data_IF_020302400710
#
_entry.id   IF_020302400710
#
_cell.length_a   1.000
_cell.length_b   1.000
_cell.length_c   1.000
_cell.angle_alpha   90.00
_cell.angle_beta   90.00
_cell.angle_gamma   90.00
#
_symmetry.space_group_name_H-M   'P 1'
#
loop_
_entity.id
_entity.type
_entity.pdbx_description
1 polymer ?
#
# COMPACT_ATOMS: atom_id res chain seq x y z
N UNK A 1 11.17 -18.60 -4.52
CA UNK A 1 11.35 -17.50 -4.03
C UNK A 1 11.37 -17.61 -2.17
N UNK A 2 10.81 -18.86 -2.16
CA UNK A 2 10.31 -19.16 -0.72
C UNK A 2 11.57 -19.72 0.18
N UNK A 3 12.19 -20.71 -0.74
CA UNK A 3 13.47 -21.35 -0.42
C UNK A 3 14.42 -20.03 -0.36
N UNK A 4 14.49 -19.53 -1.28
CA UNK A 4 15.65 -18.09 -1.15
C UNK A 4 15.54 -16.87 0.13
N UNK A 5 14.56 -16.89 0.60
CA UNK A 5 13.95 -16.12 1.45
C UNK A 5 14.40 -16.73 3.05
N UNK A 6 14.02 -18.34 3.04
CA UNK A 6 14.11 -19.04 4.42
C UNK A 6 15.85 -19.07 4.77
N UNK A 7 16.25 -19.63 3.46
CA UNK A 7 17.73 -19.76 3.57
C UNK A 7 18.63 -18.11 4.05
N UNK A 8 17.58 -16.93 3.47
CA UNK A 8 18.32 -15.57 3.39
C UNK A 8 18.41 -15.14 4.77
N UNK A 9 16.90 -15.68 5.43
CA UNK A 9 16.57 -14.99 6.81
C UNK A 9 17.25 -16.17 7.75
N UNK A 10 17.82 -16.64 7.95
CA UNK A 10 18.25 -18.31 8.44
C UNK A 10 19.86 -17.93 8.42
N UNK A 11 20.92 -17.47 8.07
CA UNK A 11 22.09 -17.25 7.30
C UNK A 11 22.44 -15.54 7.30
N UNK A 12 21.14 -15.13 7.79
CA UNK A 12 21.50 -13.69 8.24
C UNK A 12 22.20 -13.65 9.24
N UNK A 13 23.19 -12.43 9.62
CA UNK A 13 24.27 -12.14 11.23
C UNK A 13 22.98 -11.39 11.27
N UNK A 14 22.87 -11.71 13.19
CA UNK A 14 21.92 -11.14 14.11
C UNK A 14 22.09 -9.60 13.90
N UNK A 15 22.93 -9.06 14.19
CA UNK A 15 22.89 -7.86 13.70
C UNK A 15 21.88 -6.87 12.29
N UNK A 16 22.20 -7.92 11.37
CA UNK A 16 21.53 -7.45 10.00
C UNK A 16 19.93 -8.07 9.84
N UNK A 17 19.85 -9.12 10.80
CA UNK A 17 18.57 -9.80 10.66
C UNK A 17 17.54 -9.06 11.23
N UNK A 18 16.46 -8.92 9.91
CA UNK A 18 14.66 -8.25 9.93
C UNK A 18 14.26 -8.31 11.18
N UNK A 19 13.54 -7.76 12.00
CA UNK A 19 12.43 -7.80 13.16
C UNK A 19 11.24 -8.32 12.70
N UNK A 20 10.70 -7.76 11.03
CA UNK A 20 9.67 -8.23 10.84
C UNK A 20 9.96 -8.08 9.28
N UNK A 21 9.33 -9.36 8.55
CA UNK A 21 10.03 -9.71 6.89
C UNK A 21 8.04 -9.84 6.85
N UNK A 22 7.84 -9.20 5.88
CA UNK A 22 6.35 -9.80 5.00
C UNK A 22 6.84 -9.40 3.84
N UNK A 23 6.37 -10.46 2.92
CA UNK A 23 6.93 -10.48 1.49
C UNK A 23 5.05 -10.55 0.98
N UNK A 24 4.91 -10.37 0.12
CA UNK A 24 3.84 -10.01 -0.83
C UNK A 24 4.08 -9.91 -2.49
N UNK A 25 4.08 -11.42 -3.08
CA UNK A 25 4.72 -11.63 -4.37
C UNK A 25 5.87 -10.68 -4.59
N UNK A 26 6.38 -10.18 -4.84
CA UNK A 26 7.54 -9.28 -5.49
C UNK A 26 8.20 -8.43 -4.11
N UNK A 27 6.89 -7.53 -3.96
CA UNK A 27 7.31 -6.77 -2.92
C UNK A 27 7.65 -7.19 -1.29
N UNK A 28 8.73 -6.57 -0.53
CA UNK A 28 8.90 -6.88 0.81
C UNK A 28 8.61 -5.93 1.71
N UNK A 29 7.93 -5.90 3.10
CA UNK A 29 8.29 -5.13 3.58
C UNK A 29 9.03 -5.81 5.42
N UNK A 30 10.00 -4.64 5.26
CA UNK A 30 11.22 -5.40 6.21
C UNK A 30 10.91 -4.06 7.29
N UNK A 31 11.16 -4.66 8.98
CA UNK A 31 11.67 -3.85 9.61
C UNK A 31 13.21 -4.21 10.47
N UNK A 32 14.18 -3.37 10.15
CA UNK A 32 15.41 -3.73 10.22
C UNK A 32 15.85 -2.21 11.28
N UNK A 33 17.20 -3.08 11.72
CA UNK A 33 17.74 -1.87 12.32
C UNK A 33 18.67 -0.95 11.25
N UNK A 34 18.44 0.24 12.06
CA UNK A 34 18.79 1.57 11.39
C UNK A 34 19.57 1.49 10.71
N UNK A 35 20.38 1.53 9.18
CA UNK A 35 22.00 1.36 8.73
C UNK A 35 22.11 -0.30 7.90
N UNK A 36 20.88 -0.95 8.23
CA UNK A 36 21.36 -2.21 8.19
C UNK A 36 20.66 -2.88 6.58
N UNK A 37 20.12 -2.21 6.18
CA UNK A 37 18.71 -2.80 4.73
C UNK A 37 19.85 -2.51 3.74
N UNK A 38 20.85 -1.86 3.17
CA UNK A 38 21.54 -1.55 2.83
C UNK A 38 22.94 -3.61 2.96
N UNK A 39 23.47 -3.57 3.64
CA UNK A 39 23.75 -5.52 3.99
C UNK A 39 23.27 -6.23 4.15
N UNK A 40 21.83 -6.17 4.47
CA UNK A 40 20.77 -7.40 4.21
C UNK A 40 20.49 -7.09 3.05
N UNK A 41 20.30 -6.44 2.05
CA UNK A 41 19.44 -6.38 1.06
C UNK A 41 21.25 -7.06 -0.24
N UNK A 42 22.46 -6.94 0.27
CA UNK A 42 23.75 -7.33 -0.38
C UNK A 42 23.96 -8.91 0.18
N UNK A 43 23.84 -9.17 1.62
CA UNK A 43 23.39 -10.59 1.76
C UNK A 43 22.29 -11.55 1.26
N UNK A 44 21.21 -10.94 0.86
CA UNK A 44 20.18 -11.85 -0.07
C UNK A 44 20.37 -11.61 -1.12
N UNK A 45 20.97 -11.02 -1.64
CA UNK A 45 21.28 -10.84 -3.34
C UNK A 45 22.90 -11.70 -3.49
N UNK A 46 23.40 -12.09 -2.63
CA UNK A 46 24.36 -13.42 -2.70
C UNK A 46 23.85 -14.72 -2.56
N UNK A 47 22.85 -15.25 -2.15
CA UNK A 47 22.02 -15.97 -1.81
C UNK A 47 21.50 -16.57 -3.20
N UNK A 48 21.14 -15.84 -4.08
CA UNK A 48 20.68 -16.30 -5.77
C UNK A 48 21.93 -16.28 -6.56
N UNK A 49 23.35 -17.49 -6.59
CA UNK A 49 24.64 -17.72 -7.66
C UNK A 49 24.26 -17.47 -8.73
N UNK A 50 23.20 -17.62 -9.37
CA UNK A 50 22.55 -17.68 -11.00
C UNK A 50 22.19 -16.10 -11.04
N UNK A 51 22.11 -15.38 -10.17
CA UNK A 51 21.61 -13.82 -10.75
C UNK A 51 20.47 -13.54 -11.10
N UNK A 52 19.19 -14.54 -11.00
CA UNK A 52 18.17 -14.67 -11.50
C UNK A 52 17.41 -13.57 -11.05
N UNK A 53 17.41 -13.49 -9.54
CA UNK A 53 16.42 -12.62 -8.86
C UNK A 53 17.70 -11.22 -7.82
N UNK A 54 17.06 -10.49 -8.32
CA UNK A 54 18.23 -8.98 -7.70
C UNK A 54 17.16 -8.27 -6.71
N UNK A 55 17.39 -7.93 -5.42
CA UNK A 55 16.75 -7.35 -4.38
C UNK A 55 17.27 -6.14 -4.92
N UNK A 56 16.84 -4.93 -4.24
CA UNK A 56 16.90 -3.55 -4.20
C UNK A 56 15.93 -3.10 -3.24
N UNK A 57 16.04 -1.90 -2.20
CA UNK A 57 15.81 -1.31 -0.91
C UNK A 57 15.76 0.05 -1.14
N UNK A 58 14.16 0.24 -0.61
CA UNK A 58 14.13 2.03 -0.35
C UNK A 58 13.36 2.06 1.40
N UNK A 59 14.23 2.92 1.37
CA UNK A 59 14.05 3.25 3.07
C UNK A 59 13.00 4.35 3.54
N UNK A 60 12.53 4.44 4.53
CA UNK A 60 11.47 5.40 5.04
C UNK A 60 12.03 6.49 4.92
N UNK A 61 11.21 7.53 4.33
CA UNK A 61 11.44 8.99 4.19
C UNK A 61 10.49 9.79 4.60
N UNK A 62 11.24 10.80 5.76
CA UNK A 62 9.75 11.70 6.54
C UNK A 62 9.38 10.80 7.60
N UNK A 63 9.18 10.03 7.95
CA UNK A 63 8.95 9.15 8.76
C UNK A 63 7.49 8.32 8.15
N UNK A 64 7.58 8.19 6.94
CA UNK A 64 6.67 7.28 6.00
C UNK A 64 7.41 6.43 5.05
N UNK A 65 6.26 5.61 4.56
CA UNK A 65 6.85 4.04 3.26
C UNK A 65 5.56 3.53 2.93
N UNK A 66 5.75 3.97 1.49
CA UNK A 66 4.79 3.82 0.85
C UNK A 66 4.90 1.74 0.67
N UNK A 67 3.68 0.88 1.33
CA UNK A 67 4.14 -0.79 0.61
C UNK A 67 2.76 -0.98 -0.10
N UNK A 68 2.65 -1.33 -1.34
CA UNK A 68 1.67 -2.01 -2.10
C UNK A 68 0.74 -0.36 -1.85
N UNK A 69 -0.78 -0.46 -2.10
CA UNK A 69 -1.63 0.43 -1.70
C UNK A 69 -1.83 1.20 -0.85
N UNK A 70 -1.45 0.93 0.29
CA UNK A 70 -0.83 1.76 1.98
C UNK A 70 0.14 2.93 2.11
N UNK A 71 0.17 3.64 2.66
CA UNK A 71 0.97 4.64 2.91
C UNK A 71 1.30 4.53 4.49
N UNK A 72 2.60 4.06 4.88
CA UNK A 72 2.30 3.50 6.48
C UNK A 72 3.40 4.90 6.77
N UNK A 73 2.73 5.38 7.94
CA UNK A 73 3.40 6.73 8.70
C UNK A 73 3.43 6.67 9.81
N UNK A 74 4.66 6.93 10.37
CA UNK A 74 5.22 7.15 11.76
C UNK A 74 5.12 7.96 12.52
N UNK A 75 4.06 8.15 13.59
CA UNK A 75 3.75 9.39 14.37
C UNK A 75 4.92 9.76 15.37
N UNK A 76 4.78 11.21 15.77
CA UNK A 76 5.74 11.35 16.66
C UNK A 76 5.50 10.88 18.15
N UNK A 77 4.86 10.12 18.61
CA UNK A 77 4.28 9.48 20.00
C UNK A 77 5.14 7.96 19.21
N UNK A 78 5.37 7.32 18.55
CA UNK A 78 5.92 5.92 17.51
C UNK A 78 5.04 5.42 17.39
N UNK A 79 3.38 5.68 17.57
CA UNK A 79 2.59 4.73 16.92
C UNK A 79 2.21 4.84 15.28
N UNK A 80 2.08 4.12 14.79
CA UNK A 80 1.82 3.86 13.53
C UNK A 80 0.65 3.90 12.53
N UNK A 81 0.18 4.81 11.85
CA UNK A 81 -1.07 5.16 11.37
C UNK A 81 -1.44 4.58 9.68
N UNK A 82 -2.18 4.20 9.11
CA UNK A 82 -2.04 3.44 7.68
C UNK A 82 -3.16 4.60 7.10
N UNK A 83 -2.37 4.82 5.85
CA UNK A 83 -3.36 6.07 4.99
C UNK A 83 -3.31 4.98 3.27
N UNK A 84 -4.01 5.50 2.31
CA UNK A 84 -4.13 4.80 1.17
C UNK A 84 -3.43 5.40 0.63
N UNK A 85 -2.05 4.85 -0.14
CA UNK A 85 -1.34 5.44 -1.20
C UNK A 85 -1.55 5.74 -2.50
N UNK A 86 -1.28 6.67 -3.22
CA UNK A 86 -1.90 6.86 -4.61
C UNK A 86 -0.13 7.20 -4.88
N UNK A 87 0.20 6.76 -6.15
CA UNK A 87 1.31 6.65 -6.91
C UNK A 87 0.99 8.71 -7.32
N UNK A 88 2.65 9.29 -7.36
CA UNK A 88 2.38 10.48 -8.24
C UNK A 88 1.91 10.56 -9.64
N UNK A 89 2.08 9.73 -10.23
CA UNK A 89 1.62 9.67 -11.94
C UNK A 89 -0.13 9.22 -11.59
N UNK A 90 -0.50 8.48 -10.12
CA UNK A 90 -1.79 7.94 -10.47
C UNK A 90 -2.73 9.77 -10.81
N UNK A 91 -3.87 9.55 -11.85
CA UNK A 91 -4.54 10.54 -12.31
C UNK A 91 -6.04 10.52 -11.69
N UNK A 92 -6.05 9.60 -10.96
CA UNK A 92 -7.62 9.40 -9.77
C UNK A 92 -8.57 9.43 -11.44
N UNK A 93 -8.35 8.65 -12.38
CA UNK A 93 -9.52 8.55 -13.38
C UNK A 93 -9.78 7.09 -13.24
N UNK A 94 -11.11 6.93 -13.18
CA UNK A 94 -12.43 5.81 -12.68
C UNK A 94 -13.06 5.82 -13.96
N UNK A 95 -14.11 4.56 -14.07
CA UNK A 95 -14.73 4.36 -15.38
C UNK A 95 -15.23 5.49 -14.94
N UNK A 96 -15.92 6.10 -16.23
CA UNK A 96 -16.46 7.29 -16.53
C UNK A 96 -18.32 6.79 -16.43
N UNK A 97 -19.14 7.49 -15.65
CA UNK A 97 -20.18 7.17 -15.26
C UNK A 97 -21.09 7.05 -16.51
N UNK A 98 -21.02 8.17 -17.78
CA UNK A 98 -21.58 8.02 -18.97
C UNK A 98 -21.07 7.18 -19.88
N UNK A 99 -20.12 6.02 -19.80
CA UNK A 99 -19.83 4.86 -20.45
C UNK A 99 -20.95 3.50 -20.28
N UNK A 100 -20.72 2.92 -21.75
CA UNK A 100 -21.87 1.78 -21.56
C UNK A 100 -21.79 0.57 -20.75
N UNK A 101 -20.80 0.81 -19.95
CA UNK A 101 -20.98 -0.35 -18.75
C UNK A 101 -22.15 -0.65 -18.05
N UNK A 102 -22.76 -1.52 -17.13
CA UNK A 102 -23.98 -1.39 -16.67
C UNK A 102 -23.95 -0.40 -15.44
N UNK A 103 -24.95 -0.18 -14.99
CA UNK A 103 -25.22 0.54 -13.65
C UNK A 103 -24.48 0.01 -12.63
N UNK A 104 -24.74 -1.49 -12.34
CA UNK A 104 -23.92 -2.13 -10.96
C UNK A 104 -22.38 -2.21 -11.04
N UNK A 105 -21.63 -2.26 -12.00
CA UNK A 105 -20.32 -2.01 -12.38
C UNK A 105 -19.69 -0.36 -11.99
N UNK A 106 -20.47 0.77 -12.25
CA UNK A 106 -20.44 1.80 -11.78
C UNK A 106 -20.50 2.13 -10.28
N UNK A 107 -21.80 1.61 -9.86
CA UNK A 107 -22.02 1.78 -8.33
C UNK A 107 -20.71 0.70 -7.31
N UNK A 108 -20.05 -0.69 -8.23
CA UNK A 108 -19.38 -1.05 -7.70
C UNK A 108 -18.19 -0.40 -7.69
N UNK A 109 -17.83 1.09 -8.11
CA UNK A 109 -16.48 1.53 -8.08
C UNK A 109 -16.59 2.23 -7.00
N UNK A 110 -17.78 2.87 -6.70
CA UNK A 110 -17.84 3.74 -5.29
C UNK A 110 -17.63 2.56 -4.34
N UNK A 111 -18.03 1.46 -3.71
CA UNK A 111 -18.20 0.58 -3.36
C UNK A 111 -16.97 0.11 -3.03
N UNK A 112 -16.10 0.24 -3.79
CA UNK A 112 -14.92 -0.52 -3.65
C UNK A 112 -13.86 0.18 -3.35
N UNK A 113 -13.76 1.36 -3.60
CA UNK A 113 -13.00 2.80 -3.35
C UNK A 113 -13.28 2.76 -1.40
N UNK A 114 -14.63 3.33 -1.37
CA UNK A 114 -15.21 3.06 0.05
C UNK A 114 -14.52 1.55 0.99
N UNK A 115 -15.01 0.32 0.41
CA UNK A 115 -14.60 -0.06 1.60
C UNK A 115 -13.00 -0.48 1.37
N UNK A 116 -12.24 0.08 0.42
CA UNK A 116 -10.94 0.05 0.61
C UNK A 116 -10.32 0.94 1.69
N UNK A 117 -10.79 2.27 1.81
CA UNK A 117 -10.63 3.47 2.83
C UNK A 117 -11.07 2.80 4.03
N UNK A 118 -12.06 1.34 4.28
CA UNK A 118 -12.25 1.23 5.66
C UNK A 118 -11.33 -0.01 6.05
N UNK A 119 -10.65 -0.55 4.79
CA UNK A 119 -9.76 -1.37 5.69
C UNK A 119 -8.49 -0.98 5.40
N UNK A 120 -8.12 -0.15 4.96
CA UNK A 120 -6.58 0.58 5.14
C UNK A 120 -6.40 1.94 6.01
N UNK A 121 -7.25 2.47 6.40
CA UNK A 121 -7.12 3.46 7.01
C UNK A 121 -7.63 3.39 8.65
N UNK A 122 -6.82 3.71 9.51
CA UNK A 122 -6.78 3.35 10.75
C UNK A 122 -7.37 4.69 11.84
N UNK A 123 -7.51 6.00 11.12
CA UNK A 123 -7.68 7.03 12.12
C UNK A 123 -9.37 7.37 11.15
N UNK A 124 -10.03 7.80 12.15
CA UNK A 124 -11.56 8.03 11.58
C UNK A 124 -11.49 9.91 10.77
N UNK A 125 -10.64 10.18 10.97
CA UNK A 125 -10.49 11.70 11.03
C UNK A 125 -10.30 11.38 9.36
N UNK A 126 -8.80 10.66 9.27
CA UNK A 126 -8.43 10.36 7.94
C UNK A 126 -9.33 9.94 6.86
N UNK A 127 -10.01 9.02 7.65
CA UNK A 127 -11.24 8.15 6.69
C UNK A 127 -11.58 9.64 5.80
N UNK A 128 -12.63 10.55 6.74
CA UNK A 128 -13.12 11.43 6.24
C UNK A 128 -12.82 12.23 5.13
N UNK A 129 -11.12 12.62 5.50
CA UNK A 129 -10.74 13.03 4.17
C UNK A 129 -10.54 12.67 3.19
N UNK A 130 -10.54 11.24 2.97
CA UNK A 130 -10.26 10.39 2.23
C UNK A 130 -11.80 10.34 1.37
N UNK A 131 -12.38 10.12 1.96
CA UNK A 131 -13.91 10.17 1.53
C UNK A 131 -14.30 11.17 0.99
N UNK A 132 -14.09 12.85 1.03
CA UNK A 132 -14.02 13.76 0.02
C UNK A 132 -12.78 13.73 -0.98
N UNK A 133 -12.04 12.75 -1.07
CA UNK A 133 -10.91 12.72 -2.31
C UNK A 133 -11.85 11.89 -3.14
N UNK A 134 -11.99 10.96 -2.64
CA UNK A 134 -13.23 9.80 -3.54
C UNK A 134 -14.16 10.40 -4.49
N UNK A 135 -14.91 11.21 -3.23
CA UNK A 135 -16.45 12.00 -3.85
C UNK A 135 -15.73 13.07 -4.86
N UNK A 136 -14.57 13.65 -4.89
CA UNK A 136 -14.12 14.85 -5.80
C UNK A 136 -13.42 14.10 -7.42
N UNK A 137 -12.81 13.15 -7.09
CA UNK A 137 -12.69 12.35 -8.33
C UNK A 137 -13.52 11.68 -9.09
N UNK A 138 -14.32 11.17 -7.95
CA UNK A 138 -15.86 10.48 -9.08
C UNK A 138 -16.61 11.41 -9.58
N UNK A 139 -16.68 12.79 -8.59
CA UNK A 139 -17.63 13.76 -9.82
C UNK A 139 -16.81 13.95 -11.00
N UNK A 140 -15.30 14.46 -10.88
CA UNK A 140 -14.73 14.92 -12.22
C UNK A 140 -15.11 13.54 -13.16
N UNK A 141 -14.83 12.08 -12.66
CA UNK A 141 -16.06 11.22 -13.92
C UNK A 141 -17.50 11.32 -13.78
N UNK A 142 -18.09 12.14 -13.68
CA UNK A 142 -19.40 12.58 -14.28
C UNK A 142 -20.33 11.74 -13.01
N UNK A 143 -19.79 10.87 -12.09
CA UNK A 143 -20.67 10.62 -11.35
C UNK A 143 -21.40 11.34 -10.24
N UNK A 144 -23.11 11.36 -10.46
CA UNK A 144 -24.14 11.97 -9.91
C UNK A 144 -23.97 12.03 -8.15
N UNK A 145 -24.30 12.70 -7.64
CA UNK A 145 -24.87 12.56 -5.90
C UNK A 145 -25.78 11.66 -5.36
N UNK A 146 -26.41 11.03 -6.46
CA UNK A 146 -27.48 9.70 -5.75
C UNK A 146 -26.79 8.88 -5.88
N UNK A 147 -26.20 8.36 -6.73
CA UNK A 147 -25.22 7.54 -7.04
C UNK A 147 -24.11 7.26 -5.34
N UNK A 148 -24.04 7.81 -4.97
CA UNK A 148 -23.33 8.24 -3.36
C UNK A 148 -23.65 7.71 -2.35
N UNK A 149 -25.22 7.73 -2.55
CA UNK A 149 -26.31 7.48 -1.95
C UNK A 149 -26.65 6.22 -1.52
N UNK A 150 -27.01 5.48 -3.07
CA UNK A 150 -27.26 3.90 -3.17
C UNK A 150 -26.22 2.66 -2.86
N UNK A 151 -25.04 3.87 -2.09
CA UNK A 151 -23.68 2.71 -1.83
C UNK A 151 -23.63 2.62 -0.20
N UNK A 152 -24.49 2.25 0.79
CA UNK A 152 -24.32 2.75 2.25
C UNK A 152 -23.26 1.79 2.53
N UNK A 153 -22.36 2.51 3.53
CA UNK A 153 -21.66 1.86 4.07
C UNK A 153 -21.81 0.86 4.52
N UNK A 154 -20.86 -0.58 4.36
CA UNK A 154 -21.49 -1.70 5.15
C UNK A 154 -21.10 -1.04 6.59
N UNK A 155 -21.59 -0.78 7.79
CA UNK A 155 -20.77 -0.50 9.19
C UNK A 155 -20.15 -2.21 9.65
#
# INVERSE_FOLDING_TARGET
MEWMEQEALVTAPLDIKPRLWKRYVDDVLEIVKKGSAEQLTAHINQIDKAGNIKFTYETESDQQIAFLDTLIVKKQDGSIKLLVYRKKTQTDQHLHFNSHHPLQHKLSVIRTLMDRKDKVITEEEDKKEEVQKIKEALKACGYPEWAFKQTPNKK
#
